data_IF_663049771625
#
_entry.id   IF_663049771625
#
_cell.length_a   1.000
_cell.length_b   1.000
_cell.length_c   1.000
_cell.angle_alpha   90.00
_cell.angle_beta   90.00
_cell.angle_gamma   90.00
#
_symmetry.space_group_name_H-M   'P 1'
#
loop_
_entity.id
_entity.type
_entity.pdbx_description
1 polymer ?
#
# COMPACT_ATOMS: atom_id res chain seq x y z
N UNK A 1 3.61 -20.81 6.77
CA UNK A 1 3.01 -19.79 7.56
C UNK A 1 3.53 -18.62 7.78
N UNK A 2 4.51 -18.66 9.19
CA UNK A 2 4.80 -17.41 9.65
C UNK A 2 6.06 -16.26 8.64
N UNK A 3 6.63 -17.32 7.72
CA UNK A 3 7.33 -16.75 6.79
C UNK A 3 6.93 -15.94 5.97
N UNK A 4 5.66 -15.89 5.60
CA UNK A 4 5.01 -14.84 4.09
C UNK A 4 4.52 -13.62 4.92
N UNK A 5 3.84 -14.20 6.42
CA UNK A 5 3.72 -12.31 7.30
C UNK A 5 4.71 -11.52 7.38
N UNK A 6 6.10 -11.89 7.86
CA UNK A 6 6.92 -11.65 7.77
C UNK A 6 7.44 -10.94 6.64
N UNK A 7 7.72 -11.63 5.62
CA UNK A 7 8.29 -11.02 4.66
C UNK A 7 7.15 -9.83 3.83
N UNK A 8 5.71 -10.03 4.27
CA UNK A 8 4.57 -8.99 3.85
C UNK A 8 4.92 -7.66 4.34
N UNK A 9 5.25 -7.67 5.76
CA UNK A 9 4.80 -6.65 6.96
C UNK A 9 6.68 -5.63 5.98
N UNK A 10 7.86 -6.50 6.15
CA UNK A 10 8.79 -5.93 5.51
C UNK A 10 8.54 -5.26 4.16
N UNK A 11 8.00 -5.76 2.73
CA UNK A 11 7.67 -4.93 2.01
C UNK A 11 6.57 -4.05 1.85
N UNK A 12 5.77 -3.65 3.14
CA UNK A 12 5.14 -2.58 3.27
C UNK A 12 5.60 -1.57 3.87
N UNK A 13 6.88 -1.83 4.55
CA UNK A 13 7.84 -1.05 5.48
C UNK A 13 8.53 -0.82 4.14
N UNK A 14 9.27 -1.70 3.60
CA UNK A 14 9.85 -0.93 2.39
C UNK A 14 9.69 -0.21 1.51
N UNK A 15 7.87 -0.85 0.92
CA UNK A 15 7.34 0.08 -0.12
C UNK A 15 6.96 1.56 0.81
N UNK A 16 6.83 1.83 1.98
CA UNK A 16 6.46 3.11 2.92
C UNK A 16 7.36 3.78 2.89
N UNK A 17 8.71 3.62 2.74
CA UNK A 17 9.57 4.11 2.88
C UNK A 17 9.89 4.84 1.09
N UNK A 18 9.97 3.88 0.26
CA UNK A 18 10.32 4.24 -1.17
C UNK A 18 9.14 4.66 -1.88
N UNK A 19 7.74 4.24 -1.51
CA UNK A 19 7.09 5.33 -2.38
C UNK A 19 7.10 6.49 -3.39
N UNK A 20 7.73 7.35 -2.69
CA UNK A 20 8.09 8.62 -3.46
C UNK A 20 9.03 8.38 -4.51
N UNK A 21 10.12 7.78 -4.86
CA UNK A 21 10.67 7.49 -5.77
C UNK A 21 10.11 6.78 -7.18
N UNK A 22 8.73 6.84 -7.17
CA UNK A 22 8.25 6.96 -8.51
C UNK A 22 7.66 7.68 -9.18
N UNK A 23 8.65 8.27 -10.30
CA UNK A 23 8.47 8.94 -10.88
C UNK A 23 7.69 9.56 -12.10
N UNK A 24 7.57 8.12 -12.86
CA UNK A 24 7.02 8.24 -14.14
C UNK A 24 5.08 7.68 -14.05
N UNK A 25 4.79 8.13 -14.93
CA UNK A 25 3.17 7.91 -15.19
C UNK A 25 3.49 5.97 -14.71
N UNK A 26 3.81 4.90 -15.65
CA UNK A 26 3.98 3.85 -15.40
C UNK A 26 4.33 3.03 -13.96
N UNK A 27 5.48 4.02 -13.31
CA UNK A 27 6.03 3.38 -11.98
C UNK A 27 5.01 3.89 -10.95
N UNK A 28 4.11 5.31 -11.28
CA UNK A 28 2.75 5.40 -10.34
C UNK A 28 1.85 4.25 -10.37
N UNK A 29 1.41 3.98 -11.32
CA UNK A 29 0.36 2.86 -11.86
C UNK A 29 1.38 1.58 -11.31
N UNK A 30 2.28 1.03 -10.96
CA UNK A 30 2.76 -0.02 -10.75
C UNK A 30 2.80 0.17 -9.11
N UNK A 31 3.32 1.10 -8.73
CA UNK A 31 3.16 1.96 -6.93
C UNK A 31 1.63 1.54 -6.19
N UNK A 32 0.93 1.90 -7.22
CA UNK A 32 -0.65 2.10 -7.03
C UNK A 32 -1.19 0.66 -7.44
N UNK A 33 -0.59 -0.36 -7.51
CA UNK A 33 -1.05 -1.25 -7.84
C UNK A 33 -0.85 -2.23 -6.56
N UNK A 34 0.42 -2.25 -6.15
CA UNK A 34 1.29 -3.10 -5.36
C UNK A 34 1.22 -2.03 -3.62
N UNK A 35 0.30 -1.25 -3.80
CA UNK A 35 -0.28 -0.77 -2.74
C UNK A 35 -1.44 -1.39 -2.38
N UNK A 36 -2.35 -1.60 -3.55
CA UNK A 36 -3.67 -2.27 -3.38
C UNK A 36 -3.36 -4.10 -2.79
N UNK A 37 -2.35 -4.74 -3.43
CA UNK A 37 -2.19 -5.85 -3.06
C UNK A 37 -1.38 -6.31 -1.68
N UNK A 38 -0.55 -5.08 -1.48
CA UNK A 38 -0.21 -5.09 0.37
C UNK A 38 -1.57 -5.12 1.35
N UNK A 39 -2.28 -4.22 0.47
CA UNK A 39 -3.55 -3.61 1.81
C UNK A 39 -4.95 -5.09 1.90
N UNK A 40 -4.62 -5.78 0.57
CA UNK A 40 -5.50 -6.55 0.84
C UNK A 40 -4.75 -7.99 1.50
N UNK A 41 -3.50 -8.15 0.96
CA UNK A 41 -3.01 -9.22 1.42
C UNK A 41 -2.79 -9.36 3.24
N UNK A 42 -2.63 -7.70 3.86
CA UNK A 42 -2.70 -7.51 5.57
C UNK A 42 -4.14 -7.76 6.21
N UNK A 43 -5.18 -7.41 5.14
CA UNK A 43 -7.08 -7.50 5.08
C UNK A 43 -6.53 -8.95 5.64
N UNK A 44 -6.43 -9.86 4.62
CA UNK A 44 -6.36 -11.16 5.08
C UNK A 44 -6.10 -12.19 5.90
N UNK A 45 -4.85 -11.77 6.11
CA UNK A 45 -4.18 -12.16 7.63
C UNK A 45 -4.65 -11.50 8.53
N UNK A 46 -4.82 -10.17 8.98
CA UNK A 46 -5.71 -9.48 10.12
C UNK A 46 -6.89 -9.82 10.51
N UNK A 47 -7.83 -10.44 9.62
CA UNK A 47 -9.07 -11.27 9.68
C UNK A 47 -9.04 -12.60 10.83
N UNK A 48 -7.59 -13.16 10.54
CA UNK A 48 -7.44 -14.39 11.04
C UNK A 48 -7.20 -14.22 12.40
N UNK A 49 -6.00 -13.11 12.52
CA UNK A 49 -5.28 -13.05 13.88
C UNK A 49 -5.53 -11.51 14.54
N UNK A 50 -6.37 -10.91 14.01
CA UNK A 50 -6.61 -9.58 14.75
C UNK A 50 -5.34 -8.89 15.63
N UNK A 51 -4.26 -9.36 14.83
CA UNK A 51 -3.37 -8.59 15.52
C UNK A 51 -3.23 -6.53 15.42
N UNK A 52 -3.23 -5.78 16.32
CA UNK A 52 -3.76 -4.42 15.96
C UNK A 52 -1.71 -3.73 15.10
N UNK A 53 -0.68 -4.64 15.03
CA UNK A 53 0.28 -4.18 14.65
C UNK A 53 0.19 -4.31 12.74
N UNK A 54 -1.05 -5.24 12.64
CA UNK A 54 -1.07 -5.07 11.24
C UNK A 54 -1.91 -4.18 10.55
N UNK A 55 -2.69 -3.91 11.53
CA UNK A 55 -3.48 -2.45 11.01
C UNK A 55 -3.12 -1.53 11.03
N UNK A 56 -2.20 -0.80 12.07
CA UNK A 56 -1.19 -0.06 11.99
C UNK A 56 -0.72 0.32 11.12
N UNK A 57 0.15 -0.73 9.98
CA UNK A 57 0.53 -0.99 8.40
C UNK A 57 -0.32 -0.90 7.65
N UNK A 58 -1.96 -1.36 7.36
CA UNK A 58 -2.57 -1.61 6.70
C UNK A 58 -3.02 0.21 6.99
N UNK A 59 -3.36 1.02 7.44
CA UNK A 59 -3.57 1.73 7.45
C UNK A 59 -2.96 3.15 6.80
N UNK A 60 -1.35 3.14 7.10
CA UNK A 60 -0.75 3.75 6.39
C UNK A 60 -0.36 3.68 5.21
N UNK A 61 -0.26 1.91 4.16
CA UNK A 61 -0.36 1.72 3.38
C UNK A 61 -1.65 2.23 2.71
N UNK A 62 -3.10 2.04 2.90
CA UNK A 62 -4.25 2.73 2.76
C UNK A 62 -4.29 4.45 2.48
N UNK A 63 -3.48 4.56 3.13
CA UNK A 63 -3.02 6.31 3.18
C UNK A 63 -2.50 6.46 1.76
N UNK A 64 -1.56 5.74 2.06
CA UNK A 64 -0.38 6.13 0.64
C UNK A 64 -1.32 5.82 -1.13
N UNK A 65 -1.87 4.60 -0.52
CA UNK A 65 -2.44 4.12 -2.21
C UNK A 65 -3.63 5.07 -2.37
N UNK A 66 -4.16 5.68 -1.81
CA UNK A 66 -5.26 6.79 -1.66
C UNK A 66 -4.39 7.88 -2.42
N UNK A 67 -3.42 8.52 -2.08
CA UNK A 67 -2.40 9.46 -2.63
C UNK A 67 -2.23 9.31 -3.99
N UNK A 68 -1.72 7.67 -4.09
CA UNK A 68 -0.96 7.60 -5.31
C UNK A 68 -2.39 7.25 -6.75
N UNK A 69 -3.53 7.29 -6.23
CA UNK A 69 -4.57 7.11 -7.18
C UNK A 69 -5.17 8.61 -7.38
N UNK A 70 -5.01 9.70 -6.60
CA UNK A 70 -5.78 10.67 -6.77
C UNK A 70 -4.49 11.23 -7.58
N UNK A 71 -3.26 11.38 -7.42
CA UNK A 71 -2.33 11.46 -8.66
C UNK A 71 -2.44 11.28 -9.66
N UNK A 72 -2.76 9.59 -10.37
CA UNK A 72 -3.28 9.00 -11.40
C UNK A 72 -4.14 9.53 -11.80
N UNK A 73 -5.32 10.20 -10.88
CA UNK A 73 -6.78 10.48 -11.72
C UNK A 73 -6.36 12.04 -12.02
N UNK A 74 -5.38 12.66 -11.69
CA UNK A 74 -4.95 14.13 -12.63
C UNK A 74 -5.93 14.83 -10.89
N UNK A 75 -5.98 16.19 -11.08
CA UNK A 75 -7.08 17.40 -10.51
C UNK A 75 -8.10 17.28 -11.09
N UNK A 76 -8.98 16.59 -11.18
CA UNK A 76 -10.40 16.82 -11.43
C UNK A 76 -11.14 18.71 -11.48
N UNK A 77 -9.92 19.54 -11.86
CA UNK A 77 -11.08 21.05 -11.89
C UNK A 77 -12.15 20.66 -12.54
N UNK A 78 -13.23 20.87 -11.56
CA UNK A 78 -14.76 20.74 -12.18
C UNK A 78 -14.84 21.99 -12.83
N UNK A 79 -14.71 22.04 -14.29
CA UNK A 79 -15.62 22.76 -15.45
C UNK A 79 -16.49 23.06 -15.76
#
# INVERSE_FOLDING_TARGET
MKKNRKKLVEQALDFEVNYKSFRTRNEKIIAARTAKEIVLSINEIYKKTKEDTLMDVMKRITVIKRKLELRLKGRLTAN
#
